data_IF_557622573101
#
_entry.id   IF_557622573101
#
_cell.length_a   1.000
_cell.length_b   1.000
_cell.length_c   1.000
_cell.angle_alpha   90.00
_cell.angle_beta   90.00
_cell.angle_gamma   90.00
#
_symmetry.space_group_name_H-M   'P 1'
#
loop_
_entity.id
_entity.type
_entity.pdbx_description
1 polymer ?
#
# COMPACT_ATOMS: atom_id res chain seq x y z
N UNK A 1 22.68 12.55 -17.90
CA UNK A 1 22.43 11.72 -16.95
C UNK A 1 22.78 12.04 -15.19
N UNK A 2 24.18 12.58 -15.35
CA UNK A 2 24.82 12.76 -13.63
C UNK A 2 23.99 13.71 -12.92
N UNK A 3 23.73 15.15 -14.09
CA UNK A 3 22.67 15.97 -13.22
C UNK A 3 21.50 15.34 -12.28
N UNK A 4 20.99 14.44 -13.47
CA UNK A 4 19.42 13.89 -12.84
C UNK A 4 20.05 13.01 -11.38
N UNK A 5 20.46 12.05 -11.59
CA UNK A 5 21.40 11.47 -10.89
C UNK A 5 21.89 11.91 -9.32
N UNK A 6 22.50 12.52 -9.60
CA UNK A 6 22.73 13.77 -8.53
C UNK A 6 21.75 14.46 -7.74
N UNK A 7 20.50 15.35 -8.64
CA UNK A 7 19.38 15.63 -8.02
C UNK A 7 18.41 14.92 -7.22
N UNK A 8 18.01 13.67 -7.73
CA UNK A 8 17.87 12.53 -6.98
C UNK A 8 18.23 11.99 -6.28
N UNK A 9 19.31 11.93 -5.84
CA UNK A 9 20.57 12.27 -4.53
C UNK A 9 20.50 12.85 -3.68
N UNK A 10 19.95 13.83 -4.29
CA UNK A 10 19.94 15.04 -2.85
C UNK A 10 18.44 15.05 -2.42
N UNK A 11 17.52 14.68 -3.33
CA UNK A 11 16.50 14.77 -2.68
C UNK A 11 16.31 13.01 -1.83
N UNK A 12 16.69 11.96 -2.08
CA UNK A 12 16.53 10.98 -1.02
C UNK A 12 17.32 11.04 0.15
N UNK A 13 18.49 11.83 0.52
CA UNK A 13 19.23 12.62 1.58
C UNK A 13 18.47 12.98 2.08
N UNK A 14 17.95 14.31 1.45
CA UNK A 14 16.64 15.07 2.10
C UNK A 14 15.18 14.36 2.75
N UNK A 15 14.99 13.50 2.18
CA UNK A 15 13.91 12.76 2.10
C UNK A 15 13.60 11.03 2.77
N UNK A 16 13.95 10.41 1.54
CA UNK A 16 13.71 9.31 2.19
C UNK A 16 14.82 8.61 2.75
N UNK A 17 16.33 8.78 2.46
CA UNK A 17 16.96 8.88 3.61
C UNK A 17 17.63 9.43 4.78
N UNK A 18 17.08 10.20 4.98
CA UNK A 18 16.73 10.78 5.92
C UNK A 18 16.84 10.22 7.31
N UNK A 19 17.39 10.74 7.96
CA UNK A 19 17.23 9.79 9.55
C UNK A 19 16.06 10.44 10.62
N UNK A 20 15.76 11.67 10.31
CA UNK A 20 14.20 11.95 11.05
C UNK A 20 12.83 11.73 10.01
N UNK A 21 13.17 11.56 8.69
CA UNK A 21 11.58 11.41 8.21
C UNK A 21 10.72 9.93 9.00
N UNK A 22 11.57 9.01 8.99
CA UNK A 22 11.01 7.80 10.07
C UNK A 22 10.46 8.23 11.58
N UNK A 23 11.34 9.51 12.16
CA UNK A 23 10.53 9.91 13.50
C UNK A 23 9.55 10.55 13.29
N UNK A 24 9.59 11.45 12.01
CA UNK A 24 8.26 12.23 11.96
C UNK A 24 7.32 11.49 11.69
N UNK A 25 7.14 10.12 10.94
CA UNK A 25 6.14 9.75 10.57
C UNK A 25 5.71 9.11 12.22
N UNK A 26 6.39 8.24 12.41
CA UNK A 26 6.23 7.73 13.48
C UNK A 26 5.43 8.66 14.97
N UNK A 27 6.25 9.88 14.90
CA UNK A 27 5.80 10.68 15.89
C UNK A 27 4.32 10.97 15.66
N UNK A 28 4.32 11.39 14.07
CA UNK A 28 2.53 12.07 13.74
C UNK A 28 1.57 10.96 13.75
N UNK A 29 2.21 9.35 14.04
CA UNK A 29 1.18 8.07 14.24
C UNK A 29 1.17 8.14 15.63
N UNK A 30 2.20 8.28 16.58
CA UNK A 30 1.83 8.03 17.93
C UNK A 30 1.22 9.52 18.37
N UNK A 31 1.46 10.40 18.14
CA UNK A 31 0.44 12.14 18.78
C UNK A 31 -0.55 11.68 18.40
N UNK A 32 -1.19 11.46 16.94
CA UNK A 32 -2.79 10.74 16.33
C UNK A 32 -2.73 9.97 17.22
N UNK A 33 -2.46 8.91 17.89
CA UNK A 33 -3.00 7.84 18.13
C UNK A 33 -3.18 8.12 19.74
N UNK A 34 -2.56 9.48 20.44
CA UNK A 34 -2.88 9.16 21.79
C UNK A 34 -3.98 10.72 21.86
N UNK A 35 -4.08 11.58 20.55
CA UNK A 35 -4.81 12.52 20.63
C UNK A 35 -6.36 11.76 20.07
N UNK A 36 -6.39 11.17 19.65
CA UNK A 36 -7.80 10.25 19.16
C UNK A 36 -8.19 8.90 20.00
N UNK A 37 -7.36 8.87 21.61
CA UNK A 37 -7.56 7.76 22.30
C UNK A 37 -7.55 6.07 21.38
N UNK A 38 -6.55 5.90 20.62
CA UNK A 38 -6.20 4.67 20.09
C UNK A 38 -7.75 4.12 19.57
N UNK A 39 -7.48 4.69 18.59
CA UNK A 39 -8.82 4.56 17.41
C UNK A 39 -8.88 3.06 17.10
N UNK A 40 -7.38 2.06 16.50
CA UNK A 40 -6.97 1.04 16.05
C UNK A 40 -7.31 -0.34 17.07
N UNK A 41 -7.28 0.86 18.03
CA UNK A 41 -7.83 -0.66 19.55
C UNK A 41 -9.24 -0.76 19.52
N UNK A 42 -9.91 0.36 19.83
CA UNK A 42 -11.20 0.96 20.00
C UNK A 42 -12.22 0.44 18.96
N UNK A 43 -11.73 0.55 17.90
CA UNK A 43 -13.01 0.12 16.56
C UNK A 43 -12.29 -0.93 15.68
N UNK A 44 -11.34 -1.88 16.28
CA UNK A 44 -11.04 -3.18 15.52
C UNK A 44 -11.86 -3.90 15.26
N UNK A 45 -13.18 -4.29 16.20
CA UNK A 45 -14.13 -4.92 15.85
C UNK A 45 -15.18 -4.48 15.40
N UNK A 46 -15.34 -3.07 15.19
CA UNK A 46 -16.52 -2.38 14.38
C UNK A 46 -15.91 -2.40 13.05
N UNK A 47 -14.72 -2.18 12.77
CA UNK A 47 -13.79 -2.25 11.17
C UNK A 47 -14.11 -3.64 10.75
N UNK A 48 -14.07 -4.88 11.54
CA UNK A 48 -13.93 -6.27 10.86
C UNK A 48 -15.88 -6.52 10.75
N UNK A 49 -16.68 -6.22 11.46
CA UNK A 49 -18.25 -5.81 11.25
C UNK A 49 -18.18 -5.45 10.11
N UNK A 50 -17.76 -3.79 9.65
CA UNK A 50 -17.53 -3.07 8.26
C UNK A 50 -17.50 -4.20 6.80
N UNK A 51 -16.13 -4.95 7.09
CA UNK A 51 -15.57 -5.69 5.99
C UNK A 51 -16.77 -6.25 5.62
N UNK A 52 -16.97 -7.35 6.50
CA UNK A 52 -17.78 -8.62 6.80
C UNK A 52 -18.97 -7.87 5.91
N UNK A 53 -19.51 -7.03 5.97
CA UNK A 53 -20.83 -6.77 5.12
C UNK A 53 -22.09 -6.07 5.59
N UNK A 54 -21.85 -6.12 7.06
CA UNK A 54 -22.47 -6.18 8.16
C UNK A 54 -23.30 -4.31 8.27
N UNK A 55 -22.65 -3.52 7.64
CA UNK A 55 -23.02 -2.64 7.50
C UNK A 55 -23.60 -1.84 5.91
N UNK A 56 -23.15 -2.64 5.27
CA UNK A 56 -23.58 -2.46 3.78
C UNK A 56 -25.51 -2.39 3.72
N UNK A 57 -25.49 -1.25 2.97
CA UNK A 57 -26.98 -0.97 2.52
C UNK A 57 -27.12 -0.83 0.84
N UNK A 58 -28.25 -1.37 0.99
CA UNK A 58 -28.93 -1.10 -0.52
C UNK A 58 -28.60 0.45 -1.33
N UNK A 59 -28.04 1.23 -2.02
CA UNK A 59 -27.67 2.29 -2.29
C UNK A 59 -26.74 3.64 -1.27
N UNK A 60 -26.25 2.57 -0.97
CA UNK A 60 -24.83 3.21 -1.13
C UNK A 60 -23.96 3.46 -1.66
N UNK A 61 -23.60 5.07 -2.05
CA UNK A 61 -22.50 5.69 -2.37
C UNK A 61 -21.28 5.17 -2.87
N UNK A 62 -20.86 4.72 -4.03
CA UNK A 62 -19.40 4.32 -4.41
C UNK A 62 -19.92 3.45 -5.20
N UNK A 63 -17.84 3.33 -5.75
CA UNK A 63 -17.48 1.95 -6.37
C UNK A 63 -17.00 0.87 -6.36
N UNK A 64 -17.07 1.01 -5.01
CA UNK A 64 -17.06 -0.16 -4.42
C UNK A 64 -17.61 -0.93 -2.97
N UNK A 65 -17.88 -2.02 -2.82
CA UNK A 65 -18.42 -2.43 -1.21
C UNK A 65 -17.29 -2.10 -0.47
N UNK A 66 -17.34 -2.27 0.96
CA UNK A 66 -16.46 -2.00 1.78
C UNK A 66 -15.36 -3.04 1.89
N UNK A 67 -15.40 -4.80 1.77
CA UNK A 67 -14.70 -5.83 1.27
C UNK A 67 -13.99 -5.14 0.06
N UNK A 68 -14.10 -4.73 -1.08
CA UNK A 68 -14.13 -4.23 -2.43
C UNK A 68 -12.61 -3.29 -1.93
N UNK A 69 -13.00 -2.46 -1.88
CA UNK A 69 -12.23 -1.21 -0.73
C UNK A 69 -10.85 -1.59 -0.09
N UNK A 70 -11.55 -2.81 0.60
CA UNK A 70 -10.14 -3.27 1.45
C UNK A 70 -8.97 -4.35 0.78
N UNK A 71 -9.92 -4.82 -0.01
CA UNK A 71 -8.74 -5.48 -0.75
C UNK A 71 -8.19 -5.12 -1.87
N UNK A 72 -9.19 -4.14 -2.69
CA UNK A 72 -8.05 -3.45 -3.57
C UNK A 72 -6.97 -2.51 -3.00
N UNK A 73 -7.25 -1.81 -1.72
CA UNK A 73 -6.37 -1.23 -0.87
C UNK A 73 -5.01 -2.22 -0.56
N UNK A 74 -5.25 -3.43 -0.21
CA UNK A 74 -4.15 -4.38 0.26
C UNK A 74 -3.43 -4.55 -0.63
N UNK A 75 -4.11 -4.81 -2.31
CA UNK A 75 -3.45 -5.21 -3.15
C UNK A 75 -2.64 -4.40 -3.80
N UNK A 76 -2.54 -2.51 -3.18
CA UNK A 76 -1.25 -1.87 -3.63
C UNK A 76 -0.65 -1.66 -2.45
N UNK A 77 -0.96 -2.62 -0.90
CA UNK A 77 0.36 -2.12 -0.01
C UNK A 77 1.15 -3.63 0.27
N UNK A 78 0.14 -4.89 -0.13
CA UNK A 78 1.42 -6.39 -0.40
C UNK A 78 1.37 -6.64 -1.41
N UNK A 79 3.35 -6.73 -1.26
CA UNK A 79 4.30 -6.72 -2.22
C UNK A 79 5.44 -7.36 -2.18
N UNK A 80 6.07 -7.10 -3.29
CA UNK A 80 7.49 -7.63 -2.78
C UNK A 80 7.92 -7.01 -1.96
N UNK A 81 7.85 -5.90 -1.27
CA UNK A 81 8.53 -5.25 -0.29
C UNK A 81 8.16 -6.31 1.29
N UNK A 82 6.88 -6.82 1.15
CA UNK A 82 6.62 -8.00 2.24
C UNK A 82 7.74 -8.97 2.14
N UNK A 83 8.20 -9.68 1.38
CA UNK A 83 9.02 -10.64 1.09
C UNK A 83 10.78 -10.16 1.22
N UNK A 84 10.90 -9.83 0.19
CA UNK A 84 12.14 -9.30 -0.04
C UNK A 84 12.71 -7.75 0.78
N UNK A 85 11.70 -6.93 1.51
CA UNK A 85 12.01 -6.13 2.24
C UNK A 85 12.14 -6.04 3.61
N UNK A 86 11.13 -7.49 4.12
CA UNK A 86 11.00 -7.60 5.42
C UNK A 86 12.80 -8.12 5.55
N UNK A 87 13.34 -9.56 4.45
CA UNK A 87 14.12 -10.23 4.40
C UNK A 87 15.59 -9.24 4.67
N UNK A 88 15.14 -8.10 4.13
CA UNK A 88 16.40 -7.22 3.63
C UNK A 88 16.68 -6.52 4.63
N UNK A 89 15.47 -5.74 6.03
CA UNK A 89 15.57 -5.33 6.76
C UNK A 89 15.91 -6.24 8.18
N UNK A 90 15.52 -7.42 8.23
CA UNK A 90 16.39 -8.16 9.17
C UNK A 90 17.64 -8.64 8.89
N UNK A 91 17.74 -9.04 7.92
CA UNK A 91 19.22 -9.24 7.47
C UNK A 91 20.75 -7.74 7.84
N UNK A 92 19.94 -6.44 7.68
CA UNK A 92 20.23 -5.10 7.59
C UNK A 92 20.67 -4.34 9.30
N UNK A 93 19.26 -4.63 10.00
CA UNK A 93 19.03 -4.51 10.96
C UNK A 93 18.84 -5.02 11.87
N UNK A 94 19.32 -6.25 11.68
CA UNK A 94 19.19 -7.48 12.73
C UNK A 94 17.73 -7.94 13.18
N UNK A 95 17.40 -9.04 13.77
CA UNK A 95 16.19 -9.32 14.75
C UNK A 95 15.17 -8.09 14.67
N UNK A 96 15.72 -6.92 16.17
CA UNK A 96 15.08 -6.22 16.19
C UNK A 96 13.92 -5.04 15.05
N UNK A 97 14.63 -5.07 13.83
CA UNK A 97 13.92 -4.15 12.75
C UNK A 97 12.45 -4.90 12.81
N UNK A 98 12.29 -6.34 13.33
CA UNK A 98 11.05 -6.74 13.16
C UNK A 98 9.74 -5.90 14.44
N UNK A 99 10.51 -6.10 15.85
CA UNK A 99 9.98 -4.94 16.62
C UNK A 99 9.00 -3.54 16.02
N UNK A 100 10.46 -2.72 15.30
CA UNK A 100 9.98 -1.38 14.90
C UNK A 100 9.16 -1.70 13.73
N UNK A 101 9.36 -2.78 12.78
CA UNK A 101 8.12 -2.91 12.01
C UNK A 101 6.85 -3.12 12.53
N UNK A 102 6.18 -3.44 13.53
CA UNK A 102 5.09 -3.67 14.01
C UNK A 102 4.87 -2.19 14.93
N UNK A 103 5.91 -1.62 15.13
CA UNK A 103 5.45 -0.33 16.06
C UNK A 103 4.94 0.72 14.48
N UNK A 104 5.65 0.36 13.60
CA UNK A 104 5.26 1.34 12.29
C UNK A 104 3.70 1.21 11.90
N UNK A 105 3.61 -0.41 11.79
CA UNK A 105 1.97 -0.78 11.63
C UNK A 105 1.45 -0.09 12.44
N UNK A 106 1.35 -0.38 13.77
CA UNK A 106 0.53 -0.35 14.69
C UNK A 106 0.56 1.19 14.84
N UNK A 107 1.17 2.19 14.68
CA UNK A 107 0.82 3.80 15.00
C UNK A 107 0.34 4.56 13.36
N UNK A 108 0.89 3.62 12.39
CA UNK A 108 0.14 3.79 11.34
C UNK A 108 -1.04 3.55 10.80
N UNK A 109 -1.59 2.58 11.62
CA UNK A 109 -2.93 2.08 11.47
C UNK A 109 -3.60 3.26 11.65
N UNK A 110 -3.17 4.63 12.88
CA UNK A 110 -3.99 5.71 13.10
C UNK A 110 -4.06 6.52 12.06
N UNK A 111 -2.69 6.56 11.31
CA UNK A 111 -2.57 7.73 10.23
C UNK A 111 -3.34 7.45 9.07
N UNK A 112 -3.04 6.29 8.95
CA UNK A 112 -4.11 5.98 7.78
C UNK A 112 -5.65 6.47 8.40
N UNK A 113 -6.43 5.65 9.07
CA UNK A 113 -7.20 6.08 9.70
C UNK A 113 -7.62 7.77 9.54
N UNK A 114 -6.67 8.49 10.23
CA UNK A 114 -7.14 10.12 9.55
C UNK A 114 -7.14 10.43 8.16
N UNK A 115 -5.86 10.22 7.48
CA UNK A 115 -5.75 10.08 6.00
C UNK A 115 -6.83 9.75 5.55
N UNK A 116 -7.55 8.22 5.81
CA UNK A 116 -8.77 8.27 4.79
C UNK A 116 -10.06 8.55 4.97
N UNK A 117 -10.02 9.14 6.27
CA UNK A 117 -11.52 10.14 7.18
C UNK A 117 -11.37 11.38 6.33
N UNK A 118 -10.58 11.74 6.05
CA UNK A 118 -10.48 13.64 5.90
C UNK A 118 -10.92 13.13 4.19
N UNK A 119 -9.70 12.03 3.46
CA UNK A 119 -10.30 11.89 2.03
C UNK A 119 -11.54 11.79 1.69
N UNK A 120 -12.03 11.20 2.54
CA UNK A 120 -13.77 10.15 2.73
C UNK A 120 -14.18 11.66 2.54
N UNK A 121 -14.20 12.75 3.53
CA UNK A 121 -15.07 13.70 3.64
C UNK A 121 -14.94 14.88 2.51
N UNK A 122 -13.60 14.59 1.94
CA UNK A 122 -13.28 15.83 0.84
C UNK A 122 -13.08 15.05 -0.40
N UNK A 123 -14.02 14.08 -0.55
CA UNK A 123 -13.94 13.56 -1.72
C UNK A 123 -15.10 14.08 -2.83
N UNK A 124 -15.04 13.89 -4.18
CA UNK A 124 -15.86 14.24 -5.03
C UNK A 124 -16.04 13.50 -6.10
N UNK A 125 -16.63 14.01 -7.60
CA UNK A 125 -17.10 12.89 -8.23
C UNK A 125 -16.20 13.12 -9.50
N UNK A 126 -16.04 12.74 -10.68
CA UNK A 126 -15.29 13.16 -11.77
C UNK A 126 -16.46 12.76 -12.76
N UNK A 127 -15.67 13.26 -14.32
CA UNK A 127 -17.18 13.73 -15.13
C UNK A 127 -17.99 12.08 -15.51
N UNK A 128 -17.14 11.16 -15.12
CA UNK A 128 -17.71 9.79 -15.43
C UNK A 128 -18.55 9.41 -13.68
N UNK A 129 -18.99 10.22 -13.12
CA UNK A 129 -19.48 10.11 -11.95
C UNK A 129 -18.69 8.77 -10.69
N UNK A 130 -17.67 8.48 -10.85
CA UNK A 130 -16.65 7.71 -10.50
C UNK A 130 -16.19 8.91 -9.12
N UNK A 131 -15.97 8.40 -7.91
CA UNK A 131 -15.76 8.59 -6.48
C UNK A 131 -14.14 8.66 -7.04
N UNK A 132 -13.50 10.23 -6.60
CA UNK A 132 -12.34 10.66 -6.73
C UNK A 132 -12.06 11.43 -5.38
N UNK A 133 -10.63 11.46 -4.78
CA UNK A 133 -10.47 11.36 -3.38
C UNK A 133 -9.22 11.05 -3.12
N UNK A 134 -8.55 11.51 -1.89
CA UNK A 134 -7.21 11.52 -1.83
C UNK A 134 -6.54 12.42 -0.97
N UNK A 135 -5.14 12.68 -0.49
CA UNK A 135 -4.68 13.95 0.19
C UNK A 135 -4.56 15.09 -0.66
N UNK A 136 -4.46 15.19 -1.91
CA UNK A 136 -4.56 16.18 -2.73
C UNK A 136 -5.89 16.85 -2.83
N UNK A 137 -6.90 16.52 -2.80
CA UNK A 137 -8.35 17.58 -2.38
C UNK A 137 -8.54 17.62 -1.43
N UNK A 138 -7.83 17.16 0.01
CA UNK A 138 -7.52 17.43 1.62
C UNK A 138 -6.89 18.48 1.26
N UNK A 139 -5.56 18.63 0.36
CA UNK A 139 -4.91 19.68 0.80
C UNK A 139 -5.71 21.30 -0.32
N UNK A 140 -6.29 20.33 -1.49
CA UNK A 140 -7.04 21.62 -2.30
C UNK A 140 -8.28 22.36 -1.50
N UNK A 141 -9.22 21.59 -1.11
CA UNK A 141 -10.38 21.90 -0.60
C UNK A 141 -10.41 21.99 0.68
N UNK A 142 -9.59 21.61 1.63
CA UNK A 142 -9.59 22.15 3.47
C UNK A 142 -8.14 23.06 3.81
N UNK A 143 -7.27 22.84 3.29
CA UNK A 143 -6.35 23.83 2.99
C UNK A 143 -5.84 24.76 2.05
N UNK A 144 -6.93 25.06 0.92
CA UNK A 144 -6.81 26.22 0.04
C UNK A 144 -5.42 26.05 -0.35
N UNK A 145 -4.60 24.85 -0.20
CA UNK A 145 -3.35 24.92 -1.05
C UNK A 145 -3.14 24.37 -2.15
N UNK A 146 -3.95 24.56 -3.09
CA UNK A 146 -3.72 24.11 -4.61
C UNK A 146 -2.09 23.58 -4.99
N UNK A 147 -1.39 24.74 -5.13
CA UNK A 147 0.60 24.21 -5.18
C UNK A 147 0.76 22.91 -4.76
N UNK A 148 0.45 22.77 -3.57
CA UNK A 148 0.75 21.47 -2.50
C UNK A 148 -0.38 20.79 -3.16
N UNK A 149 -1.08 20.36 -3.45
CA UNK A 149 -2.36 19.36 -4.44
C UNK A 149 -1.26 18.91 -5.28
N UNK A 150 -1.16 20.05 -6.33
CA UNK A 150 -0.45 19.36 -7.61
C UNK A 150 0.75 18.84 -7.05
N UNK A 151 1.64 19.37 -6.37
CA UNK A 151 2.98 18.55 -5.78
C UNK A 151 2.83 17.40 -5.61
N UNK A 152 1.80 16.93 -4.64
CA UNK A 152 1.47 16.00 -4.23
C UNK A 152 0.91 14.57 -5.40
N UNK A 153 0.28 15.26 -5.92
CA UNK A 153 -0.20 14.80 -6.92
C UNK A 153 0.77 14.02 -7.89
N UNK A 154 1.69 15.25 -8.59
CA UNK A 154 3.02 14.81 -9.66
C UNK A 154 3.67 13.44 -8.86
N UNK A 155 3.98 13.91 -7.10
CA UNK A 155 4.97 12.74 -6.69
C UNK A 155 4.17 11.61 -6.38
N UNK A 156 3.02 11.64 -6.00
CA UNK A 156 2.17 10.36 -6.15
C UNK A 156 2.27 9.56 -7.48
N UNK A 157 2.46 10.06 -8.49
CA UNK A 157 2.46 9.57 -9.96
C UNK A 157 4.08 9.24 -10.34
N UNK A 158 4.78 9.75 -9.85
CA UNK A 158 6.13 9.19 -10.08
C UNK A 158 6.68 8.40 -8.75
N UNK A 159 5.81 8.38 -7.82
CA UNK A 159 5.72 6.93 -6.52
C UNK A 159 5.27 6.04 -7.12
N UNK A 160 4.33 6.07 -8.05
CA UNK A 160 3.53 5.12 -8.25
C UNK A 160 4.24 3.32 -9.42
N UNK A 161 4.92 4.82 -10.20
CA UNK A 161 6.30 3.72 -11.05
C UNK A 161 7.35 3.13 -10.60
N UNK A 162 8.06 4.24 -9.48
CA UNK A 162 9.32 3.79 -8.62
C UNK A 162 8.21 2.54 -6.97
N UNK A 163 7.65 2.68 -6.64
CA UNK A 163 7.50 1.36 -5.53
C UNK A 163 5.96 0.35 -6.07
N UNK A 164 4.71 1.06 -7.13
CA UNK A 164 4.13 -0.20 -7.81
C UNK A 164 4.21 -0.59 -9.17
N UNK A 165 5.23 -0.36 -9.79
CA UNK A 165 5.89 -0.93 -11.18
C UNK A 165 7.29 -1.88 -10.92
N UNK A 166 7.86 -0.49 -11.37
CA UNK A 166 9.70 -1.12 -11.78
C UNK A 166 10.09 -2.51 -10.79
N UNK A 167 10.02 -1.99 -9.55
CA UNK A 167 10.89 -2.67 -8.59
C UNK A 167 9.60 -4.12 -8.48
N UNK A 168 8.38 -3.95 -8.37
CA UNK A 168 7.35 -5.06 -8.45
C UNK A 168 7.74 -6.50 -9.70
N UNK A 169 7.84 -5.79 -10.87
CA UNK A 169 7.82 -6.30 -12.25
C UNK A 169 8.99 -7.01 -12.51
N UNK A 170 9.94 -6.39 -12.03
CA UNK A 170 11.46 -6.55 -11.48
C UNK A 170 11.78 -8.43 -10.37
N UNK A 171 11.52 -7.81 -9.39
CA UNK A 171 11.55 -9.21 -8.69
C UNK A 171 10.75 -10.45 -9.09
N UNK A 172 9.41 -10.29 -9.54
CA UNK A 172 8.88 -11.09 -9.84
C UNK A 172 9.41 -11.52 -11.08
N UNK A 173 9.96 -11.26 -12.26
CA UNK A 173 11.04 -11.24 -13.28
C UNK A 173 12.41 -11.89 -13.03
N UNK A 174 12.95 -11.41 -11.83
CA UNK A 174 13.56 -12.51 -11.04
C UNK A 174 13.76 -13.53 -10.70
N UNK A 175 12.95 -13.49 -9.44
CA UNK A 175 12.42 -15.01 -9.40
C UNK A 175 12.13 -15.86 -9.40
N UNK A 176 11.34 -15.37 -11.17
CA UNK A 176 10.78 -16.80 -12.19
C UNK A 176 12.31 -16.83 -12.78
N UNK A 177 13.21 -16.22 -13.70
CA UNK A 177 14.26 -16.58 -13.69
C UNK A 177 15.22 -17.67 -13.02
N UNK A 178 15.14 -17.08 -11.60
CA UNK A 178 15.94 -17.71 -10.89
C UNK A 178 15.63 -19.29 -10.48
N UNK A 179 13.94 -19.34 -10.69
CA UNK A 179 12.83 -20.86 -9.94
C UNK A 179 13.14 -21.63 -11.21
N UNK A 180 13.18 -21.17 -12.53
CA UNK A 180 12.31 -21.82 -13.96
C UNK A 180 13.28 -21.60 -15.27
N UNK A 181 13.89 -20.41 -14.88
CA UNK A 181 15.32 -20.48 -16.06
C UNK A 181 14.72 -19.61 -17.18
N UNK A 182 13.21 -18.84 -16.43
CA UNK A 182 12.57 -18.39 -17.87
C UNK A 182 13.44 -16.75 -17.90
N UNK A 183 13.69 -16.63 -19.54
CA UNK A 183 14.15 -14.89 -19.58
C UNK A 183 13.43 -13.98 -19.01
N UNK A 184 13.71 -12.40 -18.37
CA UNK A 184 13.13 -11.60 -18.00
C UNK A 184 12.14 -11.21 -18.83
N UNK A 185 12.41 -10.78 -19.79
CA UNK A 185 11.81 -10.17 -20.97
C UNK A 185 9.97 -10.93 -21.46
N UNK A 186 10.50 -12.23 -21.27
CA UNK A 186 9.25 -13.07 -21.43
C UNK A 186 8.26 -12.91 -19.91
N UNK A 187 9.01 -12.90 -19.20
CA UNK A 187 8.11 -12.75 -17.89
C UNK A 187 7.29 -11.27 -17.58
N UNK A 188 8.16 -10.52 -18.22
CA UNK A 188 7.59 -8.83 -18.44
C UNK A 188 6.72 -8.57 -19.47
N UNK A 189 6.81 -9.41 -20.71
CA UNK A 189 5.92 -9.52 -21.78
C UNK A 189 4.55 -10.37 -21.08
N UNK A 190 4.49 -11.08 -20.55
CA UNK A 190 3.30 -11.82 -19.97
C UNK A 190 2.64 -11.17 -19.02
N UNK A 191 3.59 -10.54 -17.99
CA UNK A 191 2.76 -9.95 -16.77
C UNK A 191 1.97 -8.15 -17.58
N UNK A 192 2.71 -7.62 -18.86
CA UNK A 192 1.81 -6.57 -19.05
C UNK A 192 0.66 -6.91 -19.91
N UNK A 193 0.46 -8.19 -20.68
CA UNK A 193 -0.27 -8.58 -20.99
C UNK A 193 -1.69 -8.80 -20.13
N UNK A 194 -1.12 -9.56 -19.25
CA UNK A 194 -1.97 -9.53 -18.07
C UNK A 194 -2.58 -8.10 -17.13
N UNK A 195 -1.71 -7.52 -17.38
CA UNK A 195 -1.83 -6.22 -16.31
C UNK A 195 -3.08 -5.20 -17.35
N UNK A 196 -2.67 -5.11 -18.79
CA UNK A 196 -3.07 -4.25 -19.40
C UNK A 196 -4.17 -5.00 -19.68
N UNK A 197 -5.01 -6.54 -19.43
CA UNK A 197 -6.39 -6.88 -19.64
C UNK A 197 -7.40 -6.46 -18.51
N UNK A 198 -6.27 -5.79 -17.74
CA UNK A 198 -7.32 -5.92 -16.27
C UNK A 198 -7.27 -4.14 -16.33
N UNK A 199 -6.55 -3.24 -16.29
CA UNK A 199 -6.70 -2.26 -16.65
C UNK A 199 -7.55 -1.07 -17.63
N UNK A 200 -7.33 -1.82 -18.70
CA UNK A 200 -8.16 -1.52 -19.59
C UNK A 200 -9.99 -1.16 -19.46
N UNK A 201 -10.32 -2.41 -18.77
CA UNK A 201 -11.47 -2.53 -17.74
C UNK A 201 -11.99 -1.69 -16.75
N UNK A 202 -11.29 -0.48 -16.88
CA UNK A 202 -11.21 0.58 -15.73
C UNK A 202 -11.38 0.34 -14.57
N UNK A 203 -12.23 1.09 -13.77
CA UNK A 203 -11.79 1.22 -12.01
C UNK A 203 -12.51 -0.07 -11.13
N UNK A 204 -13.91 -0.23 -11.70
CA UNK A 204 -14.31 -1.39 -12.00
C UNK A 204 -13.95 -2.78 -11.93
N UNK A 205 -13.15 -3.18 -13.31
CA UNK A 205 -12.65 -4.29 -13.39
C UNK A 205 -11.27 -4.55 -12.15
N UNK A 206 -10.60 -3.53 -12.19
CA UNK A 206 -9.47 -3.70 -11.48
C UNK A 206 -9.77 -4.03 -10.09
N UNK A 207 -11.32 -3.74 -9.11
CA UNK A 207 -11.96 -3.80 -7.96
C UNK A 207 -12.37 -5.17 -8.04
N UNK A 208 -12.80 -5.60 -8.74
CA UNK A 208 -13.25 -7.10 -9.03
C UNK A 208 -11.84 -8.67 -8.94
N UNK A 209 -10.88 -7.86 -10.06
CA UNK A 209 -9.77 -8.65 -9.88
C UNK A 209 -8.92 -8.75 -8.40
N UNK A 210 -8.82 -7.54 -7.51
CA UNK A 210 -8.50 -7.50 -6.79
C UNK A 210 -9.43 -8.53 -5.66
N UNK A 211 -10.66 -8.49 -5.39
CA UNK A 211 -11.29 -8.65 -4.71
C UNK A 211 -11.52 -10.63 -4.47
N UNK A 212 -10.64 -10.64 -6.11
CA UNK A 212 -10.81 -12.40 -5.69
C UNK A 212 -8.94 -12.59 -5.64
N UNK A 213 -8.30 -12.02 -6.58
CA UNK A 213 -6.67 -12.37 -5.98
C UNK A 213 -6.04 -11.97 -4.67
N UNK A 214 -6.62 -11.03 -4.05
CA UNK A 214 -5.54 -10.78 -2.82
C UNK A 214 -5.96 -11.84 -1.49
N UNK A 215 -7.13 -12.20 -1.44
CA UNK A 215 -7.61 -12.85 -0.53
C UNK A 215 -6.66 -14.44 -0.79
N UNK A 216 -7.04 -15.05 -1.79
CA UNK A 216 -6.13 -16.29 -2.26
C UNK A 216 -4.89 -16.02 -2.08
N UNK A 217 -4.06 -15.00 -2.68
CA UNK A 217 -2.62 -14.72 -2.59
C UNK A 217 -2.26 -14.83 -1.10
N UNK A 218 -3.11 -13.87 -0.03
CA UNK A 218 -2.90 -13.77 1.39
C UNK A 218 -2.92 -15.19 1.94
N UNK A 219 -3.90 -16.27 1.48
CA UNK A 219 -4.34 -17.75 1.99
C UNK A 219 -2.95 -18.43 1.76
N UNK A 220 -2.57 -18.59 0.35
CA UNK A 220 -1.25 -19.29 0.02
C UNK A 220 -0.17 -18.80 0.70
N UNK A 221 -0.06 -17.74 0.97
CA UNK A 221 0.98 -17.01 1.63
C UNK A 221 1.05 -17.75 3.56
N UNK A 222 0.22 -17.40 3.70
CA UNK A 222 -0.36 -17.86 5.05
C UNK A 222 -0.24 -19.27 5.81
N UNK A 223 -0.44 -20.28 4.30
CA UNK A 223 -0.53 -21.62 4.63
C UNK A 223 0.80 -21.94 4.66
N UNK A 224 2.08 -21.51 3.28
CA UNK A 224 3.36 -21.71 3.32
C UNK A 224 4.03 -21.32 4.15
N UNK A 225 4.05 -20.19 5.00
CA UNK A 225 4.79 -19.91 6.24
C UNK A 225 4.15 -20.57 7.29
N UNK A 226 3.03 -21.04 7.59
CA UNK A 226 2.83 -21.86 8.81
C UNK A 226 3.24 -23.40 8.38
N UNK A 227 3.30 -23.88 7.40
CA UNK A 227 3.75 -24.71 7.06
C UNK A 227 5.93 -25.25 7.34
N UNK A 228 6.12 -24.18 7.27
CA UNK A 228 7.31 -23.90 7.42
C UNK A 228 7.51 -23.62 8.73
N UNK A 229 7.09 -22.79 9.39
CA UNK A 229 6.90 -23.03 11.50
C UNK A 229 6.62 -24.58 11.31
N UNK A 230 5.34 -24.88 11.09
CA UNK A 230 5.15 -26.27 12.03
C UNK A 230 6.41 -27.56 11.95
N UNK A 231 7.13 -27.93 10.28
CA UNK A 231 8.34 -28.28 10.54
C UNK A 231 9.30 -27.77 10.92
N UNK A 232 9.37 -26.71 11.59
CA UNK A 232 10.86 -25.79 11.89
C UNK A 232 10.01 -25.63 13.54
N UNK A 233 9.53 -25.95 14.13
CA UNK A 233 8.77 -25.79 15.46
C UNK A 233 9.85 -25.74 16.91
N UNK A 234 10.61 -26.86 16.76
CA UNK A 234 11.64 -26.82 17.26
C UNK A 234 12.62 -25.95 17.24
N UNK A 235 12.70 -24.78 16.63
CA UNK A 235 13.53 -23.78 16.42
C UNK A 235 12.59 -22.31 16.89
N UNK A 236 11.15 -22.75 17.46
CA UNK A 236 10.69 -21.85 17.62
C UNK A 236 10.29 -20.92 19.42
#
# INVERSE_FOLDING_TARGET
MEALTNFLNLLDSLMGSAAYFPFVLLGTGLILTFYLGFPQVRFFNHAWRIVRGKYDKPGDEGDATHFQALTTAISGTVGTGNIGGVALAIYLGGPAALFWMWMTAFFGMTSKFVEVTLSHKYRGKDEHGHIVGGPMYVMERRLNMKWLAIIFAVATVISSFGSGNMPQSNNIASGVQASFGIEPWMTGLFLSLCLGAVIIGGIRRIIQVAEKIVPLMALIYLVGALAVIVVNIENV
#
